data_IF_955873481121
#
_entry.id   IF_955873481121
#
_cell.length_a   1.000
_cell.length_b   1.000
_cell.length_c   1.000
_cell.angle_alpha   90.00
_cell.angle_beta   90.00
_cell.angle_gamma   90.00
#
_symmetry.space_group_name_H-M   'P 1'
#
loop_
_entity.id
_entity.type
_entity.pdbx_description
1 polymer ?
#
# COMPACT_ATOMS: atom_id res chain seq x y z
N UNK A 1 -26.70 -54.91 -8.78
CA UNK A 1 -26.20 -54.24 -9.91
C UNK A 1 -27.52 -53.17 -10.89
N UNK A 2 -27.80 -52.30 -10.50
CA UNK A 2 -27.00 -51.31 -11.14
C UNK A 2 -26.92 -49.95 -10.34
N UNK A 3 -26.01 -49.11 -10.02
CA UNK A 3 -25.26 -47.87 -8.92
C UNK A 3 -26.00 -46.95 -10.65
N UNK A 4 -26.98 -45.80 -10.34
CA UNK A 4 -26.52 -44.86 -10.82
C UNK A 4 -25.71 -44.03 -10.77
N UNK A 5 -24.74 -43.95 -11.48
CA UNK A 5 -23.61 -42.37 -11.16
C UNK A 5 -24.10 -41.48 -12.09
N UNK A 6 -24.90 -40.54 -11.26
CA UNK A 6 -25.20 -39.13 -11.44
C UNK A 6 -23.99 -38.33 -11.81
N UNK A 7 -23.44 -38.27 -13.03
CA UNK A 7 -21.84 -37.57 -13.06
C UNK A 7 -22.45 -35.98 -12.79
N UNK A 8 -21.61 -35.35 -12.06
CA UNK A 8 -22.24 -34.14 -11.09
C UNK A 8 -21.10 -33.66 -12.46
N UNK A 9 -21.53 -32.13 -12.93
CA UNK A 9 -20.98 -31.45 -13.91
C UNK A 9 -19.69 -30.83 -13.25
N UNK A 10 -18.86 -30.58 -13.99
CA UNK A 10 -17.60 -30.44 -13.86
C UNK A 10 -17.93 -28.73 -13.35
N UNK A 11 -16.98 -28.11 -12.43
CA UNK A 11 -17.14 -27.06 -11.74
C UNK A 11 -16.50 -25.70 -12.60
N UNK A 12 -17.22 -25.52 -13.60
CA UNK A 12 -17.08 -24.81 -14.58
C UNK A 12 -16.94 -22.99 -13.97
N UNK A 13 -15.38 -22.91 -14.19
CA UNK A 13 -14.67 -21.27 -13.39
C UNK A 13 -15.86 -19.92 -13.56
N UNK A 14 -16.67 -19.88 -12.74
CA UNK A 14 -17.51 -18.63 -13.13
C UNK A 14 -16.46 -17.32 -13.36
N UNK A 15 -17.02 -17.11 -14.81
CA UNK A 15 -16.34 -16.08 -15.11
C UNK A 15 -16.48 -14.54 -14.30
N UNK A 16 -15.83 -13.76 -13.85
CA UNK A 16 -15.84 -12.67 -12.74
C UNK A 16 -17.26 -11.68 -13.60
N UNK A 17 -17.93 -11.04 -12.63
CA UNK A 17 -19.15 -10.47 -13.28
C UNK A 17 -18.40 -9.18 -13.55
N UNK A 18 -18.63 -8.74 -14.90
CA UNK A 18 -18.05 -7.61 -15.58
C UNK A 18 -17.68 -6.24 -14.91
N UNK A 19 -19.25 -6.17 -14.20
CA UNK A 19 -19.00 -5.22 -12.67
C UNK A 19 -17.92 -4.99 -12.10
N UNK A 20 -17.35 -6.15 -11.57
CA UNK A 20 -16.20 -6.08 -10.70
C UNK A 20 -14.81 -5.99 -10.87
N UNK A 21 -14.33 -6.74 -12.51
CA UNK A 21 -13.00 -6.35 -13.03
C UNK A 21 -13.17 -4.51 -13.08
N UNK A 22 -14.15 -4.38 -13.68
CA UNK A 22 -14.39 -3.07 -13.98
C UNK A 22 -13.95 -1.91 -13.11
N UNK A 23 -14.45 -2.08 -11.75
CA UNK A 23 -14.19 -1.64 -10.26
C UNK A 23 -12.77 -1.91 -9.61
N UNK A 24 -12.32 -3.24 -9.85
CA UNK A 24 -10.60 -3.16 -9.60
C UNK A 24 -10.31 -2.22 -10.61
N UNK A 25 -10.49 -2.33 -11.84
CA UNK A 25 -9.38 -1.73 -13.15
C UNK A 25 -9.73 0.31 -12.38
N UNK A 26 -10.95 0.52 -12.22
CA UNK A 26 -11.17 1.86 -11.69
C UNK A 26 -10.40 2.56 -10.50
N UNK A 27 -10.08 1.30 -9.65
CA UNK A 27 -9.11 1.32 -8.52
C UNK A 27 -7.55 1.70 -8.84
N UNK A 28 -6.81 0.94 -9.56
CA UNK A 28 -5.67 1.01 -10.39
C UNK A 28 -5.58 2.78 -11.06
N UNK A 29 -6.48 2.73 -11.78
CA UNK A 29 -6.81 4.44 -12.00
C UNK A 29 -6.53 5.44 -11.31
N UNK A 30 -7.15 4.85 -10.44
CA UNK A 30 -7.54 6.17 -8.80
C UNK A 30 -5.90 6.02 -8.33
N UNK A 31 -5.07 5.26 -8.71
CA UNK A 31 -3.73 4.94 -7.88
C UNK A 31 -2.57 5.13 -9.26
N UNK A 32 -3.40 5.86 -9.96
CA UNK A 32 -2.34 6.87 -11.44
C UNK A 32 -1.94 5.76 -11.71
N UNK A 33 -2.25 4.40 -12.68
CA UNK A 33 -1.99 3.93 -13.63
C UNK A 33 -2.72 4.36 -14.94
N UNK A 34 -2.14 4.10 -16.02
CA UNK A 34 -2.76 4.78 -17.44
C UNK A 34 -2.54 3.87 -18.65
N UNK A 35 -2.00 2.52 -18.05
CA UNK A 35 -1.60 2.04 -19.21
C UNK A 35 -2.68 0.72 -19.26
N UNK A 36 -3.78 0.68 -20.06
CA UNK A 36 -4.85 -0.12 -20.14
C UNK A 36 -4.67 -2.06 -20.23
N UNK A 37 -3.96 -2.34 -20.97
CA UNK A 37 -3.01 -3.84 -20.75
C UNK A 37 -2.69 -4.22 -19.60
N UNK A 38 -1.42 -3.13 -18.91
CA UNK A 38 -1.03 -3.44 -17.72
C UNK A 38 -2.68 -3.12 -16.44
N UNK A 39 -3.61 -2.23 -16.45
CA UNK A 39 -4.15 -2.59 -15.89
C UNK A 39 -5.41 -3.75 -15.95
N UNK A 40 -5.96 -3.96 -17.07
CA UNK A 40 -6.47 -5.29 -17.03
C UNK A 40 -5.59 -6.50 -16.37
N UNK A 41 -4.32 -6.94 -16.92
CA UNK A 41 -3.60 -8.04 -16.31
C UNK A 41 -3.59 -8.07 -14.81
N UNK A 42 -3.54 -6.99 -14.13
CA UNK A 42 -3.35 -6.74 -12.85
C UNK A 42 -4.48 -7.26 -12.24
N UNK A 43 -5.66 -6.01 -12.67
CA UNK A 43 -7.02 -6.22 -11.97
C UNK A 43 -7.73 -8.11 -12.25
N UNK A 44 -7.08 -9.02 -13.40
CA UNK A 44 -7.20 -10.04 -13.13
C UNK A 44 -6.69 -11.22 -12.05
N UNK A 45 -5.51 -10.52 -12.09
CA UNK A 45 -4.36 -11.45 -11.33
C UNK A 45 -5.02 -11.16 -9.40
N UNK A 46 -5.74 -9.99 -9.50
CA UNK A 46 -5.71 -9.50 -7.82
C UNK A 46 -6.92 -10.39 -7.79
N UNK A 47 -8.28 -10.51 -8.63
CA UNK A 47 -9.38 -10.77 -8.44
C UNK A 47 -9.15 -12.72 -8.46
N UNK A 48 -7.77 -13.47 -9.21
CA UNK A 48 -8.08 -14.45 -9.38
C UNK A 48 -6.92 -15.14 -7.56
N UNK A 49 -6.11 -14.16 -7.32
CA UNK A 49 -5.84 -13.93 -5.84
C UNK A 49 -6.78 -14.27 -5.10
N UNK A 50 -7.64 -12.99 -4.76
CA UNK A 50 -8.60 -13.37 -3.95
C UNK A 50 -9.72 -14.43 -4.02
N UNK A 51 -9.38 -15.06 -5.05
CA UNK A 51 -10.70 -16.04 -5.16
C UNK A 51 -10.28 -17.70 -4.66
N UNK A 52 -8.46 -17.27 -4.82
CA UNK A 52 -7.68 -18.54 -3.95
C UNK A 52 -7.54 -18.52 -2.79
N UNK A 53 -7.85 -17.43 -1.83
CA UNK A 53 -7.86 -16.98 -0.75
C UNK A 53 -9.26 -17.77 0.49
N UNK A 54 -10.03 -17.72 -0.97
CA UNK A 54 -11.84 -17.70 0.01
C UNK A 54 -12.43 -18.74 -0.60
N UNK A 55 -12.93 -19.43 0.14
CA UNK A 55 -13.22 -21.12 -0.45
C UNK A 55 -14.99 -20.67 -1.07
N UNK A 56 -15.88 -19.57 -0.60
CA UNK A 56 -17.27 -19.43 -1.22
C UNK A 56 -17.37 -17.78 -0.44
N UNK A 57 -16.84 -16.92 -1.42
CA UNK A 57 -16.58 -15.66 -1.30
C UNK A 57 -18.30 -14.98 -1.95
N UNK A 58 -19.22 -14.36 -1.25
CA UNK A 58 -20.00 -12.98 -1.65
C UNK A 58 -18.81 -12.09 -2.97
N UNK A 59 -19.49 -11.27 -3.66
CA UNK A 59 -18.78 -10.67 -4.73
C UNK A 59 -18.50 -9.07 -3.57
N UNK A 60 -18.94 -9.16 -2.73
CA UNK A 60 -18.39 -8.00 -1.80
C UNK A 60 -16.93 -8.40 -0.94
N UNK A 61 -17.22 -9.51 -0.48
CA UNK A 61 -15.90 -9.98 0.39
C UNK A 61 -14.80 -9.82 -1.32
N UNK A 62 -15.24 -10.87 -2.37
CA UNK A 62 -14.63 -10.41 -3.46
C UNK A 62 -13.56 -9.78 -3.78
N UNK A 63 -14.42 -8.68 -3.64
CA UNK A 63 -13.99 -7.18 -4.48
C UNK A 63 -13.25 -6.20 -3.57
N UNK A 64 -13.47 -6.61 -1.89
CA UNK A 64 -12.88 -5.69 -0.82
C UNK A 64 -11.37 -6.64 -0.99
N UNK A 65 -10.78 -7.92 -1.03
CA UNK A 65 -9.68 -8.73 -0.98
C UNK A 65 -9.12 -8.67 -2.15
N UNK A 66 -9.55 -8.05 -3.45
CA UNK A 66 -8.94 -7.47 -4.45
C UNK A 66 -8.62 -6.47 -4.58
N UNK A 67 -9.10 -5.54 -3.97
CA UNK A 67 -8.78 -3.78 -3.66
C UNK A 67 -7.51 -3.91 -2.79
N UNK A 68 -7.51 -4.67 -1.01
CA UNK A 68 -6.39 -4.65 -0.63
C UNK A 68 -5.21 -5.46 -1.37
N UNK A 69 -5.33 -6.67 -2.24
CA UNK A 69 -4.30 -7.02 -2.74
C UNK A 69 -3.69 -6.09 -4.12
N UNK A 70 -4.70 -5.54 -4.38
CA UNK A 70 -3.87 -4.43 -5.44
C UNK A 70 -3.36 -3.11 -4.88
N UNK A 71 -4.04 -2.71 -3.42
CA UNK A 71 -2.97 -1.90 -2.51
C UNK A 71 -1.51 -2.02 -2.07
N UNK A 72 -1.47 -3.70 -1.63
CA UNK A 72 -0.56 -4.31 -1.48
C UNK A 72 0.50 -4.65 -2.58
N UNK A 73 0.06 -4.47 -3.48
CA UNK A 73 0.77 -4.59 -4.77
C UNK A 73 1.17 -3.29 -4.95
N UNK A 74 0.84 -2.26 -5.05
CA UNK A 74 0.94 -1.16 -5.29
C UNK A 74 2.11 -0.52 -4.67
N UNK A 75 2.08 -0.90 -3.31
CA UNK A 75 2.74 -0.51 -1.70
C UNK A 75 3.76 -1.21 -1.82
N UNK A 76 3.68 -2.44 -2.30
CA UNK A 76 5.29 -3.22 -2.70
C UNK A 76 5.68 -2.70 -3.92
N UNK A 77 5.03 -2.34 -5.11
CA UNK A 77 5.94 -1.96 -5.99
C UNK A 77 6.67 -0.32 -5.72
N UNK A 78 6.09 0.23 -4.99
CA UNK A 78 6.93 1.63 -4.56
C UNK A 78 7.45 1.73 -3.90
N UNK A 79 7.76 0.34 -2.99
CA UNK A 79 8.48 0.47 -1.79
C UNK A 79 10.15 -0.03 -2.30
N UNK A 80 10.10 -1.13 -3.14
CA UNK A 80 11.08 -1.62 -4.23
C UNK A 80 11.38 -0.32 -4.54
N UNK A 81 10.73 -0.29 -5.60
CA UNK A 81 11.64 1.16 -6.55
C UNK A 81 12.23 2.56 -5.39
N UNK A 82 11.43 2.48 -4.01
CA UNK A 82 12.10 3.67 -3.61
C UNK A 82 13.42 2.93 -2.37
N UNK A 83 13.45 1.94 -2.80
CA UNK A 83 14.47 0.86 -1.95
C UNK A 83 14.28 1.10 -0.01
N UNK A 84 12.95 1.51 0.13
CA UNK A 84 12.51 1.30 1.00
C UNK A 84 12.54 -0.39 2.11
N UNK A 85 13.67 -0.35 3.03
CA UNK A 85 13.27 -1.94 3.71
C UNK A 85 11.81 -2.05 4.68
N UNK A 86 11.73 -3.31 4.09
CA UNK A 86 10.56 -3.82 5.16
C UNK A 86 10.18 -3.06 6.24
N UNK A 87 9.08 -2.32 6.74
CA UNK A 87 8.93 -1.56 8.45
C UNK A 87 7.34 -2.07 8.44
N UNK A 88 7.27 -1.92 9.84
CA UNK A 88 5.59 -2.02 10.48
C UNK A 88 5.30 -0.70 10.15
N UNK A 89 5.88 0.66 10.12
CA UNK A 89 5.50 1.78 9.81
C UNK A 89 5.47 2.03 8.56
N UNK A 90 3.32 2.75 8.85
CA UNK A 90 3.09 2.53 7.41
C UNK A 90 3.38 4.19 6.39
N UNK A 91 3.69 5.12 7.84
CA UNK A 91 3.79 6.21 7.09
C UNK A 91 4.68 6.96 5.85
N UNK A 92 6.01 6.24 5.91
CA UNK A 92 6.64 6.64 4.79
C UNK A 92 6.05 6.06 3.30
N UNK A 93 5.66 4.82 3.48
CA UNK A 93 4.76 4.32 2.11
C UNK A 93 3.73 5.29 1.45
N UNK A 94 2.64 5.72 2.92
CA UNK A 94 1.51 6.65 2.84
C UNK A 94 2.11 8.11 2.01
N UNK A 95 3.67 8.43 2.63
CA UNK A 95 4.07 9.07 2.07
C UNK A 95 4.70 9.51 0.22
N UNK A 96 4.98 8.37 0.08
CA UNK A 96 5.02 7.83 -0.73
C UNK A 96 4.41 8.18 -2.32
N UNK A 97 3.33 7.39 -1.32
CA UNK A 97 2.23 6.94 -2.35
C UNK A 97 1.35 8.69 -3.10
N UNK A 98 1.63 9.80 -1.70
CA UNK A 98 0.62 11.01 -1.78
C UNK A 98 1.72 11.52 -2.80
N UNK A 99 2.82 11.63 -2.60
CA UNK A 99 3.69 12.11 -3.21
C UNK A 99 3.34 11.56 -5.13
N UNK A 100 3.49 10.37 -5.64
CA UNK A 100 3.50 10.18 -6.60
C UNK A 100 1.75 10.31 -6.97
N UNK A 101 0.66 10.87 -6.46
CA UNK A 101 -0.38 11.34 -6.44
C UNK A 101 -0.79 12.44 -7.16
N UNK A 102 0.32 13.28 -6.48
CA UNK A 102 0.75 14.86 -6.50
C UNK A 102 1.81 15.21 -7.74
N UNK A 103 2.31 13.64 -8.36
CA UNK A 103 3.47 14.32 -9.34
C UNK A 103 2.58 13.66 -10.62
N UNK A 104 1.95 14.52 -11.45
CA UNK A 104 1.38 14.44 -12.51
C UNK A 104 2.31 14.16 -14.24
N UNK A 105 3.49 14.60 -13.68
CA UNK A 105 4.24 13.68 -14.67
C UNK A 105 5.09 12.48 -14.97
N UNK A 106 4.36 12.06 -13.72
CA UNK A 106 4.56 10.76 -13.62
C UNK A 106 3.52 9.84 -13.49
N UNK A 107 3.39 8.35 -14.21
CA UNK A 107 2.36 7.49 -13.98
C UNK A 107 3.05 6.48 -13.01
N UNK A 108 1.97 6.00 -12.03
CA UNK A 108 2.17 4.68 -11.71
C UNK A 108 2.82 3.17 -12.60
N UNK A 109 2.61 3.19 -13.87
CA UNK A 109 2.77 2.36 -14.73
C UNK A 109 4.80 1.96 -14.71
N UNK A 110 5.15 2.90 -14.21
CA UNK A 110 6.19 3.25 -14.14
C UNK A 110 7.33 2.43 -12.97
N UNK A 111 6.22 1.89 -11.71
CA UNK A 111 6.61 0.70 -11.24
C UNK A 111 6.73 -0.24 -11.14
N UNK A 112 6.29 -0.52 -12.05
CA UNK A 112 6.29 -2.28 -12.86
C UNK A 112 6.99 -2.57 -14.07
N UNK A 113 8.12 -1.53 -14.13
CA UNK A 113 8.54 -1.63 -15.82
C UNK A 113 10.02 -1.84 -15.25
N UNK A 114 10.56 -1.80 -13.95
CA UNK A 114 12.18 -1.95 -13.52
C UNK A 114 13.23 -1.30 -14.13
N UNK A 115 13.01 -0.70 -14.91
CA UNK A 115 14.08 0.29 -15.74
C UNK A 115 14.54 1.45 -15.17
N UNK A 116 15.22 2.08 -15.87
CA UNK A 116 15.69 3.35 -15.44
C UNK A 116 14.96 4.41 -15.34
N UNK A 117 13.56 4.41 -15.55
CA UNK A 117 12.47 5.14 -15.57
C UNK A 117 11.70 5.03 -13.77
N UNK A 118 11.85 3.53 -13.68
CA UNK A 118 12.05 3.40 -12.18
C UNK A 118 12.68 4.31 -11.41
N UNK A 119 14.17 4.18 -11.41
CA UNK A 119 14.94 4.68 -10.71
C UNK A 119 15.29 6.20 -10.69
N UNK A 120 14.47 7.08 -11.77
CA UNK A 120 14.61 8.30 -12.11
C UNK A 120 13.36 8.78 -11.69
N UNK A 121 11.93 8.04 -11.43
CA UNK A 121 10.80 8.36 -10.68
C UNK A 121 11.14 8.19 -9.18
N UNK A 122 12.17 7.25 -8.29
CA UNK A 122 12.18 7.65 -7.02
C UNK A 122 12.87 8.36 -6.70
N UNK A 123 14.10 9.03 -7.46
CA UNK A 123 14.75 10.06 -7.30
C UNK A 123 14.00 11.66 -7.25
N UNK A 124 12.98 11.74 -8.27
CA UNK A 124 12.27 12.39 -8.35
C UNK A 124 11.01 12.39 -6.66
N UNK A 125 10.56 11.18 -6.42
CA UNK A 125 9.60 11.66 -5.31
C UNK A 125 10.62 12.00 -4.07
N UNK A 126 11.91 11.36 -3.79
CA UNK A 126 12.82 11.57 -2.61
C UNK A 126 13.02 12.89 -2.86
N UNK A 127 13.05 14.19 -3.76
CA UNK A 127 12.75 15.15 -3.65
C UNK A 127 11.50 16.14 -2.74
N UNK A 128 10.79 15.14 -3.02
CA UNK A 128 9.26 16.24 -2.67
C UNK A 128 8.94 15.76 -1.42
N UNK A 129 9.22 14.30 -0.84
CA UNK A 129 9.70 13.77 0.08
C UNK A 129 9.37 14.18 1.67
N UNK A 130 8.91 14.69 2.27
CA UNK A 130 9.33 15.86 3.77
C UNK A 130 10.35 14.42 4.33
N UNK A 131 11.60 15.44 4.41
CA UNK A 131 12.56 14.84 5.15
C UNK A 131 11.99 15.21 6.79
N UNK A 132 11.85 13.68 7.94
CA UNK A 132 11.65 13.91 9.28
C UNK A 132 12.48 14.60 9.70
N UNK A 133 11.93 15.71 10.21
CA UNK A 133 12.91 16.78 11.55
C UNK A 133 14.39 16.20 11.75
N UNK A 134 15.85 16.76 11.64
CA UNK A 134 16.90 16.40 12.00
C UNK A 134 17.02 15.91 13.18
N UNK A 135 18.16 15.13 13.79
CA UNK A 135 17.98 14.31 15.07
C UNK A 135 18.00 15.50 16.16
N UNK A 136 17.25 14.78 17.23
CA UNK A 136 16.88 15.81 18.69
C UNK A 136 18.34 15.90 19.52
N UNK A 137 18.96 16.64 18.78
CA UNK A 137 20.39 17.16 19.05
C UNK A 137 19.95 17.27 20.90
N UNK A 138 20.36 16.43 21.69
CA UNK A 138 20.00 16.15 23.10
C UNK A 138 20.78 17.76 23.70
N UNK A 139 20.00 18.86 23.69
CA UNK A 139 20.24 20.19 24.41
C UNK A 139 20.50 19.76 25.93
N UNK A 140 22.21 19.62 25.93
CA UNK A 140 22.49 19.72 27.41
C UNK A 140 22.26 20.46 28.49
N UNK A 141 21.04 20.24 28.70
CA UNK A 141 20.40 20.95 30.70
C UNK A 141 21.40 21.15 31.05
N UNK A 142 21.91 22.44 31.63
CA UNK A 142 22.84 22.74 32.61
C UNK A 142 21.36 22.34 34.07
N UNK A 143 22.13 21.61 34.60
CA UNK A 143 21.34 21.58 36.27
C UNK A 143 20.88 22.80 36.65
N UNK A 144 19.76 23.21 37.27
CA UNK A 144 19.80 24.32 38.10
C UNK A 144 19.82 23.33 39.49
N UNK A 145 20.04 23.96 40.46
CA UNK A 145 19.59 23.69 41.95
C UNK A 145 18.90 24.49 42.13
N UNK A 146 17.50 23.52 42.61
CA UNK A 146 16.32 24.14 42.94
C UNK A 146 16.74 24.21 44.61
N UNK A 147 16.24 25.64 45.04
CA UNK A 147 16.81 25.85 46.59
C UNK A 147 15.19 26.33 47.33
N UNK A 148 14.94 25.18 47.65
CA UNK A 148 13.45 24.99 48.50
C UNK A 148 13.29 25.78 49.65
N UNK A 149 13.18 26.81 49.88
CA UNK A 149 13.28 28.18 50.67
C UNK A 149 11.79 27.27 51.80
N UNK A 150 11.74 26.28 52.06
CA UNK A 150 10.38 25.86 53.03
C UNK A 150 11.42 25.58 54.57
N UNK A 151 11.86 26.54 55.38
CA UNK A 151 10.93 26.65 56.67
C UNK A 151 11.60 27.78 57.22
N UNK A 152 10.86 28.72 57.88
CA UNK A 152 11.00 29.42 59.08
C UNK A 152 11.08 29.06 60.02
N UNK A 153 12.69 29.06 60.59
CA UNK A 153 13.14 28.58 62.07
C UNK A 153 11.72 28.95 62.70
N UNK A 154 11.06 28.46 63.54
CA UNK A 154 10.52 29.17 64.58
C UNK A 154 11.58 29.36 65.92
N UNK A 155 12.18 30.09 66.30
CA UNK A 155 13.00 30.44 67.61
C UNK A 155 12.12 30.12 69.08
N UNK A 156 12.09 29.22 69.87
CA UNK A 156 12.28 29.51 71.62
C UNK A 156 13.13 28.68 72.10
#
# INVERSE_FOLDING_TARGET
MEHAVTEQPATGEAKPAPELIARIEAYWRQLGLKDPVLIGSLAHDCLHRARRLIGRPDDGELLRRALEEAQRRFDHALANAMGMPPSNDPQPLAAARAALLLSPEWSGDTLFRHDETTRQLAESLRSVLPVSVPDESHLTMKTVPLDFWLFKSTDR
#
